data_IF_814813420077
#
_entry.id   IF_814813420077
#
_cell.length_a   1.000
_cell.length_b   1.000
_cell.length_c   1.000
_cell.angle_alpha   90.00
_cell.angle_beta   90.00
_cell.angle_gamma   90.00
#
_symmetry.space_group_name_H-M   'P 1'
#
loop_
_entity.id
_entity.type
_entity.pdbx_description
1 polymer ?
#
# COMPACT_ATOMS: atom_id res chain seq x y z
N UNK A 1 -6.52 85.90 15.32
CA UNK A 1 -8.09 86.73 16.36
C UNK A 1 -9.30 86.02 16.33
N UNK A 2 -9.83 85.16 16.97
CA UNK A 2 -11.72 85.30 16.78
C UNK A 2 -11.40 83.85 17.16
N UNK A 3 -11.73 83.74 18.34
CA UNK A 3 -12.59 82.49 19.30
C UNK A 3 -13.89 82.13 18.52
N UNK A 4 -14.14 81.13 18.84
CA UNK A 4 -15.73 80.52 18.54
C UNK A 4 -15.73 79.60 19.80
N UNK A 5 -16.61 79.73 20.85
CA UNK A 5 -16.97 78.55 21.51
C UNK A 5 -18.05 77.72 20.87
N UNK A 6 -18.23 76.28 20.93
CA UNK A 6 -18.81 75.76 20.53
C UNK A 6 -19.68 75.21 21.70
N UNK A 7 -20.64 75.22 22.12
CA UNK A 7 -21.79 74.51 23.19
C UNK A 7 -21.87 73.06 23.43
N UNK A 8 -21.84 71.90 24.12
CA UNK A 8 -22.02 70.54 24.33
C UNK A 8 -23.02 70.43 25.29
N UNK A 9 -23.96 70.07 24.25
CA UNK A 9 -25.19 69.39 24.92
C UNK A 9 -24.98 68.32 25.51
N UNK A 10 -25.28 67.40 26.59
CA UNK A 10 -25.30 65.94 26.74
C UNK A 10 -26.78 65.65 26.34
N UNK A 11 -26.68 64.27 25.12
CA UNK A 11 -27.94 63.77 25.18
C UNK A 11 -27.68 62.05 26.23
N UNK A 12 -28.55 62.45 26.56
CA UNK A 12 -29.03 60.91 27.45
C UNK A 12 -29.47 60.08 26.65
N UNK A 13 -28.37 58.82 26.37
CA UNK A 13 -29.16 57.60 26.06
C UNK A 13 -29.77 56.20 26.82
N UNK A 14 -31.02 56.75 27.13
CA UNK A 14 -31.11 55.23 27.78
C UNK A 14 -31.21 53.60 27.06
N UNK A 15 -30.07 53.38 27.62
CA UNK A 15 -30.08 51.52 27.05
C UNK A 15 -31.11 50.91 28.00
N UNK A 16 -31.82 50.49 27.18
CA UNK A 16 -32.86 49.29 26.90
C UNK A 16 -31.85 47.57 26.90
N UNK A 17 -31.64 46.89 28.02
CA UNK A 17 -30.52 45.93 28.06
C UNK A 17 -31.96 44.61 27.66
N UNK A 18 -32.08 44.41 25.97
CA UNK A 18 -32.71 43.30 25.71
C UNK A 18 -31.66 41.82 25.85
N UNK A 19 -32.59 41.33 26.88
CA UNK A 19 -31.79 39.90 27.47
C UNK A 19 -32.00 38.87 26.44
N UNK A 20 -31.42 38.73 25.37
CA UNK A 20 -32.13 37.86 24.16
C UNK A 20 -30.84 36.19 24.71
N UNK A 21 -32.23 35.49 25.60
CA UNK A 21 -31.56 34.18 25.53
C UNK A 21 -31.64 33.54 24.45
N UNK A 22 -30.83 33.55 23.78
CA UNK A 22 -30.24 32.69 23.00
C UNK A 22 -29.65 31.02 23.27
N UNK A 23 -30.93 30.54 23.26
CA UNK A 23 -30.60 28.58 23.41
C UNK A 23 -29.91 28.66 22.13
N UNK A 24 -28.58 28.14 22.59
CA UNK A 24 -28.01 27.54 21.30
C UNK A 24 -28.23 26.05 21.26
N UNK A 25 -28.87 25.42 20.65
CA UNK A 25 -28.47 24.36 20.20
C UNK A 25 -27.32 24.16 19.70
N UNK A 26 -26.03 23.52 20.53
CA UNK A 26 -24.85 22.60 20.12
C UNK A 26 -25.27 21.67 18.84
N UNK A 27 -25.30 21.91 18.10
CA UNK A 27 -24.78 21.27 16.95
C UNK A 27 -23.95 21.55 16.78
N UNK A 28 -22.91 20.40 17.26
CA UNK A 28 -21.14 19.92 16.78
C UNK A 28 -21.60 19.34 15.62
N UNK A 29 -21.89 19.78 14.82
CA UNK A 29 -21.30 18.90 13.10
C UNK A 29 -20.13 18.75 13.45
N UNK A 30 -19.51 17.69 13.52
CA UNK A 30 -18.38 17.04 13.70
C UNK A 30 -17.58 17.46 12.37
N UNK A 31 -17.24 18.69 12.54
CA UNK A 31 -16.32 18.57 10.74
C UNK A 31 -15.91 17.65 10.49
N UNK A 32 -15.95 16.97 9.21
CA UNK A 32 -15.28 15.75 8.63
C UNK A 32 -14.04 15.68 8.73
N UNK A 33 -13.18 14.98 9.52
CA UNK A 33 -11.51 14.55 9.15
C UNK A 33 -10.99 14.44 7.94
N UNK A 34 -10.68 15.64 7.24
CA UNK A 34 -9.91 15.02 5.87
C UNK A 34 -8.67 14.19 6.55
N UNK A 35 -8.94 13.07 5.65
CA UNK A 35 -7.30 12.02 5.28
C UNK A 35 -6.80 12.09 4.17
N UNK A 36 -5.91 12.65 3.67
CA UNK A 36 -5.05 12.26 2.48
C UNK A 36 -4.32 10.65 2.14
N UNK A 37 -4.80 9.59 1.65
CA UNK A 37 -4.18 8.25 1.33
C UNK A 37 -3.84 8.27 -0.05
N UNK A 38 -2.56 7.28 0.23
CA UNK A 38 -2.21 6.72 -1.34
C UNK A 38 -2.04 5.52 -1.56
N UNK A 39 -2.87 5.27 -2.43
CA UNK A 39 -2.71 3.74 -3.32
C UNK A 39 -2.01 3.93 -4.29
N UNK A 40 -1.95 2.32 -4.72
CA UNK A 40 -1.74 1.74 -6.33
C UNK A 40 -2.51 1.22 -7.02
N UNK A 41 -3.90 0.74 -6.70
CA UNK A 41 -4.71 -0.14 -6.60
C UNK A 41 -6.01 0.41 -6.75
N UNK A 42 -6.53 1.30 -6.91
CA UNK A 42 -8.07 1.72 -6.18
C UNK A 42 -8.91 1.20 -6.73
N UNK A 43 -9.27 0.09 -6.55
CA UNK A 43 -10.30 -1.08 -6.52
C UNK A 43 -11.43 -0.62 -6.17
N UNK A 44 -12.88 -1.67 -6.43
CA UNK A 44 -14.16 -1.83 -5.77
C UNK A 44 -14.36 -1.61 -4.17
N UNK A 45 -13.12 -2.53 -3.84
CA UNK A 45 -13.39 -2.77 -2.30
C UNK A 45 -12.61 -1.20 -1.56
N UNK A 46 -11.70 0.15 -2.39
CA UNK A 46 -11.74 0.99 -2.27
C UNK A 46 -13.04 2.23 -2.19
N UNK A 47 -14.00 1.56 -2.75
CA UNK A 47 -15.44 2.33 -2.90
C UNK A 47 -16.33 2.45 -1.31
N UNK A 48 -15.93 1.08 -1.18
CA UNK A 48 -16.45 0.17 0.10
C UNK A 48 -15.60 1.01 1.51
N UNK A 49 -14.46 1.21 1.41
CA UNK A 49 -13.43 1.10 2.57
C UNK A 49 -13.72 2.98 2.52
N UNK A 50 -13.74 3.78 1.37
CA UNK A 50 -14.37 5.39 1.60
C UNK A 50 -15.57 5.53 2.00
N UNK A 51 -16.84 4.75 1.76
CA UNK A 51 -18.21 4.94 2.23
C UNK A 51 -18.21 4.07 3.83
N UNK A 52 -17.28 3.47 4.41
CA UNK A 52 -17.47 2.99 5.97
C UNK A 52 -16.40 4.07 6.65
N UNK A 53 -15.60 4.82 6.02
CA UNK A 53 -14.47 5.88 6.55
C UNK A 53 -15.99 6.75 6.62
N UNK A 54 -16.51 7.58 5.66
CA UNK A 54 -16.97 8.52 5.48
C UNK A 54 -18.61 8.69 7.02
N UNK A 55 -18.57 7.63 6.82
CA UNK A 55 -20.08 6.62 8.24
C UNK A 55 -19.43 7.30 9.39
N UNK A 56 -18.12 7.34 9.55
CA UNK A 56 -17.39 7.32 10.67
C UNK A 56 -16.95 8.65 10.38
N UNK A 57 -17.18 9.87 10.18
CA UNK A 57 -17.30 11.01 9.84
C UNK A 57 -15.74 11.68 9.36
N UNK A 58 -14.82 10.13 8.51
CA UNK A 58 -13.76 10.63 7.69
C UNK A 58 -13.74 10.73 6.20
N UNK A 59 -13.42 11.81 5.77
CA UNK A 59 -13.83 12.11 4.13
C UNK A 59 -12.28 11.21 3.96
N UNK A 60 -12.04 10.49 2.95
CA UNK A 60 -10.85 10.26 2.35
C UNK A 60 -10.28 10.87 0.82
N UNK A 61 -9.33 11.65 0.87
CA UNK A 61 -8.58 12.02 0.09
C UNK A 61 -7.59 11.18 -0.96
N UNK A 62 -8.06 10.48 -1.87
CA UNK A 62 -7.10 9.10 -2.04
C UNK A 62 -6.80 9.49 -3.27
N UNK A 63 -5.64 9.95 -3.31
CA UNK A 63 -4.31 9.59 -4.69
C UNK A 63 -3.98 8.50 -4.88
N UNK A 64 -4.55 7.96 -6.18
CA UNK A 64 -3.76 6.78 -7.02
C UNK A 64 -2.53 6.78 -7.83
N UNK A 65 -1.59 6.16 -7.26
CA UNK A 65 -0.35 6.28 -8.01
C UNK A 65 -0.11 5.15 -8.92
N UNK A 66 0.32 5.58 -10.02
CA UNK A 66 0.88 4.24 -11.16
C UNK A 66 1.58 3.60 -11.37
N UNK A 67 2.65 3.70 -9.86
CA UNK A 67 3.60 2.73 -10.10
C UNK A 67 4.13 2.99 -8.48
N UNK A 68 4.98 1.64 -7.76
CA UNK A 68 5.57 2.32 -6.42
C UNK A 68 6.54 2.79 -5.98
N UNK A 69 6.79 3.81 -6.74
CA UNK A 69 8.31 4.57 -6.43
C UNK A 69 7.60 5.89 -5.82
N UNK A 70 6.19 6.38 -6.08
CA UNK A 70 5.97 7.70 -5.47
C UNK A 70 5.34 7.52 -4.18
N UNK A 71 4.54 6.42 -3.47
CA UNK A 71 4.07 6.56 -2.38
C UNK A 71 4.14 7.01 -1.16
N UNK A 72 5.67 6.13 -0.76
CA UNK A 72 6.65 6.81 0.16
C UNK A 72 7.00 7.91 0.21
N UNK A 73 7.57 8.12 -1.05
CA UNK A 73 7.84 10.01 -1.02
C UNK A 73 6.97 11.01 -0.46
N UNK A 74 5.94 10.96 -1.20
CA UNK A 74 4.84 11.64 -0.77
C UNK A 74 4.03 11.81 0.72
N UNK A 75 4.24 10.13 0.88
CA UNK A 75 4.01 10.12 2.54
C UNK A 75 5.25 10.92 3.45
N UNK A 76 6.33 10.57 2.96
CA UNK A 76 7.18 11.52 3.26
C UNK A 76 7.88 12.61 3.62
N UNK A 77 6.98 13.32 2.52
CA UNK A 77 7.04 14.72 1.95
C UNK A 77 5.60 15.25 2.59
N UNK A 78 4.71 14.70 3.14
CA UNK A 78 3.78 15.35 4.05
C UNK A 78 2.08 15.32 2.64
N UNK A 79 2.76 14.43 1.57
CA UNK A 79 1.71 15.03 0.58
C UNK A 79 0.16 14.45 0.88
N UNK A 80 1.01 13.29 1.40
CA UNK A 80 -0.64 12.10 1.95
C UNK A 80 -0.39 12.02 3.53
N UNK A 81 -0.99 11.40 4.15
CA UNK A 81 -1.11 11.16 5.36
C UNK A 81 -0.31 9.86 5.74
N UNK A 82 -1.07 8.88 5.26
CA UNK A 82 -1.37 7.76 5.12
C UNK A 82 -1.27 6.84 4.32
N UNK A 83 -0.57 5.44 4.19
CA UNK A 83 -0.71 4.90 2.34
C UNK A 83 -1.07 2.92 2.50
N UNK A 84 -1.78 2.36 1.77
CA UNK A 84 -2.02 1.18 1.62
C UNK A 84 -1.59 0.89 0.59
N UNK A 85 -0.16 0.20 0.51
CA UNK A 85 -0.10 -0.27 -1.26
C UNK A 85 1.45 -1.40 -1.32
N UNK A 86 1.92 -1.25 -0.38
CA UNK A 86 3.11 -2.19 0.45
C UNK A 86 3.05 -3.00 1.06
N UNK A 87 3.62 -4.05 0.87
CA UNK A 87 4.37 -4.54 1.99
C UNK A 87 5.21 -4.37 3.05
N UNK A 88 5.88 -5.10 4.45
CA UNK A 88 6.92 -4.91 5.11
C UNK A 88 8.13 -4.64 4.64
N UNK A 89 8.58 -5.88 3.58
CA UNK A 89 9.56 -5.95 3.17
C UNK A 89 10.47 -4.77 2.15
N UNK A 90 9.20 -4.27 1.65
CA UNK A 90 9.52 -2.84 0.72
C UNK A 90 9.29 -1.72 1.48
N UNK A 91 8.67 -1.91 2.42
CA UNK A 91 9.00 -0.39 3.21
C UNK A 91 9.99 -0.58 4.19
N UNK A 92 10.37 -1.60 4.66
CA UNK A 92 11.88 -1.76 5.21
C UNK A 92 12.68 -1.16 4.42
N UNK A 93 12.85 -1.90 2.98
CA UNK A 93 14.20 -1.73 1.97
C UNK A 93 13.96 -0.02 1.56
N UNK A 94 13.03 0.63 1.52
CA UNK A 94 12.54 2.15 1.38
C UNK A 94 13.16 2.66 2.23
N UNK A 95 12.80 2.41 3.71
CA UNK A 95 13.40 3.56 4.99
C UNK A 95 14.89 3.22 4.98
N UNK A 96 15.74 1.95 4.82
CA UNK A 96 17.05 1.85 4.85
C UNK A 96 17.82 2.46 3.88
N UNK A 97 17.29 2.78 2.81
CA UNK A 97 17.21 3.24 1.45
C UNK A 97 17.43 4.80 1.57
N UNK A 98 16.67 5.42 2.10
CA UNK A 98 16.18 6.90 2.41
C UNK A 98 16.76 7.59 3.86
N UNK A 99 16.73 6.50 4.48
CA UNK A 99 16.95 7.03 6.19
C UNK A 99 16.05 7.20 6.36
N UNK A 100 14.80 6.92 6.11
CA UNK A 100 13.35 7.20 6.57
C UNK A 100 12.82 6.48 7.84
N UNK A 101 12.01 7.26 8.47
CA UNK A 101 11.45 6.31 9.78
C UNK A 101 10.00 6.00 9.09
N UNK A 102 9.42 5.49 8.11
CA UNK A 102 7.85 5.00 7.87
C UNK A 102 7.57 4.43 8.72
N UNK A 103 6.46 4.02 9.52
CA UNK A 103 6.12 3.14 10.07
C UNK A 103 4.72 2.53 9.97
N UNK A 104 4.71 0.66 10.05
CA UNK A 104 2.99 0.35 9.83
C UNK A 104 2.15 1.00 11.63
N UNK A 105 1.38 1.11 10.85
CA UNK A 105 0.04 1.18 12.11
C UNK A 105 -0.41 0.36 12.48
N UNK A 106 -0.82 -0.64 11.20
CA UNK A 106 -1.71 -1.80 11.02
C UNK A 106 -1.93 -2.86 9.65
N UNK A 107 -1.59 -4.15 10.00
CA UNK A 107 -1.79 -5.07 9.05
C UNK A 107 -3.07 -5.14 8.19
N UNK A 108 -3.33 -5.37 6.52
CA UNK A 108 -4.49 -5.44 5.81
C UNK A 108 -4.54 -6.90 5.33
N UNK A 109 -3.44 -7.34 4.79
CA UNK A 109 -3.52 -8.67 4.04
C UNK A 109 -1.74 -9.19 3.25
N UNK A 110 -1.83 -10.38 3.09
CA UNK A 110 -1.06 -10.82 1.94
C UNK A 110 -2.04 -11.26 0.92
N UNK A 111 -1.35 -11.11 0.00
CA UNK A 111 -1.37 -11.66 -1.36
C UNK A 111 -0.39 -12.35 -1.74
N UNK A 112 -0.65 -13.59 -2.86
CA UNK A 112 0.43 -14.43 -3.63
C UNK A 112 0.79 -13.83 -5.22
N UNK A 113 1.82 -13.86 -4.82
CA UNK A 113 2.99 -13.68 -6.18
C UNK A 113 2.79 -14.26 -7.01
N UNK A 114 2.45 -14.15 -8.50
CA UNK A 114 2.27 -15.74 -9.26
C UNK A 114 2.88 -15.29 -10.67
N UNK A 115 3.05 -16.37 -11.18
CA UNK A 115 3.67 -16.81 -12.72
C UNK A 115 2.53 -16.49 -13.40
N UNK A 116 2.10 -16.07 -14.32
CA UNK A 116 1.46 -15.90 -15.59
C UNK A 116 2.20 -15.84 -16.47
N UNK A 117 0.83 -16.40 -17.87
CA UNK A 117 1.48 -16.64 -19.19
C UNK A 117 -0.17 -16.08 -20.28
N UNK A 118 -0.05 -15.84 -21.25
CA UNK A 118 -0.94 -15.63 -22.08
C UNK A 118 -0.60 -16.92 -23.20
N UNK A 119 0.32 -17.69 -23.56
CA UNK A 119 1.27 -18.21 -24.06
C UNK A 119 0.95 -20.09 -23.89
N UNK A 120 1.00 -20.55 -22.21
CA UNK A 120 1.43 -21.59 -21.81
C UNK A 120 0.22 -21.47 -20.86
N UNK A 121 -0.31 -23.14 -20.80
CA UNK A 121 -1.51 -22.77 -19.67
C UNK A 121 -0.73 -24.20 -18.76
N UNK A 122 0.21 -24.53 -19.03
CA UNK A 122 1.25 -25.21 -17.24
C UNK A 122 2.73 -24.83 -17.48
N UNK A 123 3.51 -25.24 -16.11
CA UNK A 123 4.27 -25.11 -16.07
C UNK A 123 5.00 -25.54 -17.07
N UNK A 124 4.88 -27.33 -17.47
CA UNK A 124 5.51 -27.94 -18.32
C UNK A 124 5.52 -27.30 -20.01
N UNK A 125 4.47 -26.60 -20.40
CA UNK A 125 4.58 -26.09 -21.57
C UNK A 125 5.60 -25.02 -21.92
N UNK A 126 6.64 -24.86 -20.72
CA UNK A 126 6.88 -23.53 -21.12
C UNK A 126 8.22 -23.98 -21.83
N UNK A 127 9.04 -23.63 -22.51
CA UNK A 127 9.95 -24.07 -23.37
C UNK A 127 11.23 -23.89 -22.76
N UNK A 128 12.22 -24.51 -22.88
CA UNK A 128 13.77 -24.45 -22.89
C UNK A 128 14.18 -22.57 -23.09
N UNK A 129 14.95 -21.91 -22.60
CA UNK A 129 15.19 -21.02 -22.41
C UNK A 129 13.75 -19.99 -22.42
N UNK A 130 12.87 -20.05 -22.14
CA UNK A 130 11.62 -19.66 -22.19
C UNK A 130 11.63 -17.88 -21.24
N UNK A 131 11.66 -16.66 -21.77
CA UNK A 131 11.62 -15.37 -21.35
C UNK A 131 10.29 -14.96 -20.10
N UNK A 132 10.95 -14.75 -18.97
CA UNK A 132 9.72 -14.18 -17.73
C UNK A 132 10.58 -13.30 -17.36
N UNK A 133 9.21 -12.01 -17.94
CA UNK A 133 9.48 -10.71 -17.11
C UNK A 133 9.27 -10.69 -15.66
N UNK A 134 10.01 -10.11 -14.69
CA UNK A 134 10.01 -10.04 -13.43
C UNK A 134 10.10 -8.77 -13.14
N UNK A 135 9.43 -7.76 -11.69
CA UNK A 135 9.62 -6.72 -11.34
C UNK A 135 11.47 -6.48 -10.81
N UNK A 136 11.72 -4.95 -11.49
CA UNK A 136 13.10 -4.67 -11.30
C UNK A 136 13.29 -3.86 -9.26
N UNK A 137 12.41 -3.66 -9.26
CA UNK A 137 12.79 -2.96 -7.34
C UNK A 137 12.96 -4.73 -6.58
N UNK A 138 14.15 -3.98 -5.63
CA UNK A 138 15.31 -5.11 -4.99
C UNK A 138 14.06 -6.06 -4.63
N UNK A 139 12.51 -5.70 -3.87
CA UNK A 139 12.05 -6.71 -2.82
C UNK A 139 11.45 -7.44 -4.05
N UNK A 140 10.72 -6.80 -4.56
CA UNK A 140 9.72 -7.83 -5.98
C UNK A 140 10.43 -8.74 -6.48
N UNK A 141 11.89 -8.03 -7.28
CA UNK A 141 12.41 -9.10 -7.90
C UNK A 141 13.19 -9.72 -7.03
N UNK A 142 14.08 -9.59 -5.81
CA UNK A 142 13.74 -11.30 -5.08
C UNK A 142 12.87 -12.52 -4.92
N UNK A 143 11.62 -12.08 -4.12
CA UNK A 143 10.82 -12.72 -4.18
C UNK A 143 10.18 -13.67 -5.64
N UNK A 144 10.18 -12.56 -6.62
CA UNK A 144 9.75 -13.15 -8.13
C UNK A 144 11.10 -13.86 -8.30
N UNK A 145 12.23 -14.00 -8.32
CA UNK A 145 12.96 -15.12 -8.15
C UNK A 145 12.94 -16.60 -7.29
N UNK A 146 12.28 -16.50 -6.00
CA UNK A 146 12.43 -17.15 -5.24
C UNK A 146 11.54 -17.90 -5.90
N UNK A 147 10.11 -17.28 -6.19
CA UNK A 147 8.45 -18.26 -6.39
C UNK A 147 9.17 -18.83 -8.50
N UNK A 148 10.15 -18.39 -8.53
CA UNK A 148 10.83 -19.12 -10.20
C UNK A 148 11.62 -20.29 -9.87
N UNK A 149 12.61 -20.12 -8.54
CA UNK A 149 12.94 -20.86 -7.99
C UNK A 149 11.95 -22.41 -7.46
N UNK A 150 11.16 -21.67 -6.81
CA UNK A 150 10.24 -22.77 -6.04
C UNK A 150 9.22 -23.76 -7.52
N UNK A 151 8.98 -23.02 -8.56
CA UNK A 151 8.46 -23.63 -9.33
C UNK A 151 9.49 -24.36 -10.14
N UNK A 152 10.68 -24.75 -10.02
CA UNK A 152 11.57 -25.44 -10.59
C UNK A 152 11.90 -24.89 -11.70
N UNK A 153 11.91 -23.66 -12.11
CA UNK A 153 12.59 -22.72 -13.34
C UNK A 153 13.61 -22.34 -13.74
N UNK A 154 14.07 -21.98 -12.23
CA UNK A 154 15.24 -21.61 -12.46
C UNK A 154 16.17 -21.99 -11.36
N UNK A 155 17.72 -21.73 -10.84
CA UNK A 155 18.32 -21.98 -10.09
C UNK A 155 19.27 -20.71 -9.63
N UNK A 156 19.40 -20.22 -8.55
CA UNK A 156 19.81 -19.28 -8.15
C UNK A 156 21.20 -19.95 -7.73
N UNK A 157 22.64 -18.70 -7.71
CA UNK A 157 24.13 -19.19 -7.67
C UNK A 157 23.94 -18.68 -5.74
N UNK A 158 24.15 -19.18 -4.90
CA UNK A 158 24.45 -18.79 -3.36
C UNK A 158 23.24 -19.09 -2.51
N UNK A 159 23.42 -18.18 -1.51
CA UNK A 159 21.92 -18.43 -0.58
C UNK A 159 22.14 -16.85 -0.10
N UNK A 160 21.42 -16.24 -0.79
CA UNK A 160 21.21 -14.77 -0.57
C UNK A 160 19.85 -14.26 -0.37
N UNK A 161 19.45 -13.84 0.72
CA UNK A 161 17.85 -13.39 0.90
C UNK A 161 17.29 -12.52 0.47
N UNK A 162 18.17 -11.59 -0.92
CA UNK A 162 18.09 -10.46 -1.79
C UNK A 162 18.56 -11.05 -3.00
N UNK A 163 18.27 -12.03 -3.53
CA UNK A 163 19.04 -12.27 -4.66
C UNK A 163 18.36 -11.41 -5.89
N UNK A 164 19.31 -10.98 -7.14
CA UNK A 164 19.31 -10.60 -8.32
C UNK A 164 18.91 -11.11 -9.77
N UNK A 165 18.69 -10.61 -10.79
CA UNK A 165 18.78 -11.44 -11.81
C UNK A 165 20.05 -12.09 -12.28
N UNK A 166 21.19 -11.34 -12.07
CA UNK A 166 22.92 -11.65 -11.83
C UNK A 166 23.31 -12.74 -11.63
N UNK A 167 22.17 -13.42 -9.72
CA UNK A 167 22.55 -14.78 -8.93
C UNK A 167 21.77 -15.71 -9.91
N UNK A 168 20.88 -15.04 -10.96
CA UNK A 168 20.80 -16.67 -11.77
C UNK A 168 21.45 -17.69 -12.71
N UNK A 169 21.39 -18.89 -12.17
CA UNK A 169 22.54 -19.91 -12.83
C UNK A 169 22.03 -20.06 -14.25
N UNK A 170 22.57 -19.66 -15.16
CA UNK A 170 21.70 -19.42 -17.07
C UNK A 170 22.23 -20.89 -16.95
N UNK A 171 23.23 -21.68 -16.90
CA UNK A 171 23.65 -22.85 -17.21
C UNK A 171 22.12 -24.10 -16.54
N UNK A 172 22.09 -23.95 -15.38
CA UNK A 172 21.27 -24.74 -14.92
C UNK A 172 19.18 -24.47 -14.91
N UNK A 173 19.42 -23.06 -15.35
CA UNK A 173 17.75 -22.93 -15.71
C UNK A 173 17.41 -22.96 -16.52
N UNK A 174 15.46 -23.20 -16.38
CA UNK A 174 15.06 -23.70 -17.89
C UNK A 174 14.80 -22.38 -18.41
N UNK A 175 14.45 -20.98 -17.54
CA UNK A 175 13.91 -19.68 -18.20
C UNK A 175 15.20 -18.83 -18.01
N UNK A 176 14.98 -17.89 -18.76
CA UNK A 176 15.73 -16.82 -18.55
C UNK A 176 14.76 -15.44 -18.02
N UNK A 177 15.43 -14.44 -17.13
CA UNK A 177 14.64 -13.57 -16.40
C UNK A 177 14.42 -12.24 -16.82
N UNK A 178 13.83 -11.22 -17.26
CA UNK A 178 14.40 -9.89 -18.00
C UNK A 178 13.55 -9.30 -17.01
N UNK A 179 14.69 -8.33 -16.05
CA UNK A 179 13.15 -7.50 -15.18
C UNK A 179 12.94 -5.67 -15.90
N UNK A 180 11.97 -5.48 -15.68
CA UNK A 180 10.92 -4.34 -16.15
C UNK A 180 10.27 -3.81 -14.16
N UNK A 181 9.88 -2.17 -14.58
CA UNK A 181 9.16 -1.97 -13.48
C UNK A 181 7.83 -2.61 -13.54
N UNK A 182 7.61 -2.66 -12.31
CA UNK A 182 6.55 -3.83 -11.94
C UNK A 182 4.80 -3.33 -12.27
N UNK A 183 4.88 -2.60 -12.70
CA UNK A 183 4.06 -2.19 -13.63
C UNK A 183 3.68 -2.55 -15.20
N UNK A 184 4.71 -2.61 -15.39
CA UNK A 184 4.62 -3.28 -16.84
C UNK A 184 4.84 -4.51 -16.63
N UNK A 185 5.44 -5.10 -15.81
CA UNK A 185 5.02 -7.08 -16.25
C UNK A 185 3.50 -7.45 -16.70
N UNK A 186 2.56 -6.94 -16.80
CA UNK A 186 1.16 -7.37 -17.30
C UNK A 186 1.52 -6.94 -18.41
N UNK A 187 1.70 -5.86 -19.11
CA UNK A 187 1.97 -5.66 -20.51
C UNK A 187 3.23 -6.74 -21.07
N UNK A 188 4.15 -6.59 -20.40
CA UNK A 188 5.43 -7.56 -20.90
C UNK A 188 4.48 -9.01 -21.25
N UNK A 189 3.52 -9.83 -20.98
CA UNK A 189 2.91 -10.68 -21.46
C UNK A 189 2.74 -11.14 -23.07
N UNK A 190 2.12 -9.39 -23.54
CA UNK A 190 2.58 -9.65 -25.25
C UNK A 190 3.41 -10.20 -25.71
N UNK A 191 4.83 -9.70 -25.06
CA UNK A 191 6.16 -10.51 -26.08
C UNK A 191 6.97 -11.91 -25.39
N UNK A 192 6.94 -11.60 -24.17
CA UNK A 192 7.25 -12.60 -23.55
C UNK A 192 6.42 -14.08 -23.31
N UNK A 193 7.05 -15.11 -22.85
CA UNK A 193 7.00 -16.58 -22.32
C UNK A 193 6.09 -16.22 -21.22
N UNK A 194 6.08 -15.69 -20.09
CA UNK A 194 5.52 -15.12 -18.49
C UNK A 194 5.55 -14.30 -18.14
N UNK A 195 5.32 -13.75 -17.10
CA UNK A 195 5.80 -12.76 -16.13
C UNK A 195 5.01 -12.90 -14.80
N UNK A 196 6.18 -12.53 -14.50
CA UNK A 196 6.03 -12.54 -12.67
C UNK A 196 5.45 -11.61 -11.88
N UNK A 197 3.70 -11.32 -11.55
CA UNK A 197 3.19 -10.19 -11.73
C UNK A 197 2.59 -9.91 -10.22
N UNK A 198 2.55 -8.74 -10.02
CA UNK A 198 2.14 -8.36 -8.70
C UNK A 198 0.59 -7.81 -8.76
N UNK A 199 -0.20 -8.52 -7.45
CA UNK A 199 -1.23 -8.72 -7.39
C UNK A 199 -2.29 -7.08 -7.89
N UNK A 200 -1.60 -6.11 -7.67
CA UNK A 200 -2.45 -4.59 -7.99
C UNK A 200 -2.32 -4.23 -8.95
N UNK A 201 -1.75 -5.42 -9.77
CA UNK A 201 -1.56 -4.49 -11.68
C UNK A 201 -2.54 -5.61 -12.44
N UNK A 202 -2.84 -7.28 -11.75
CA UNK A 202 -4.02 -8.19 -12.00
C UNK A 202 -5.37 -7.68 -12.83
N UNK A 203 -5.99 -7.04 -12.04
CA UNK A 203 -7.38 -6.40 -12.08
C UNK A 203 -7.80 -5.35 -13.25
N UNK A 204 -6.45 -4.25 -13.19
CA UNK A 204 -6.50 -3.38 -14.23
C UNK A 204 -5.85 -3.84 -15.50
N UNK A 205 -5.56 -5.23 -15.52
CA UNK A 205 -5.18 -5.60 -16.45
C UNK A 205 -5.88 -6.94 -17.03
N UNK A 206 -7.15 -7.24 -16.34
CA UNK A 206 -7.95 -8.40 -17.11
C UNK A 206 -7.80 -9.37 -16.95
N UNK A 207 -6.50 -9.62 -15.84
CA UNK A 207 -5.85 -11.24 -15.27
C UNK A 207 -6.58 -11.42 -14.23
N UNK A 208 -6.95 -12.82 -13.80
CA UNK A 208 -7.51 -13.92 -13.25
C UNK A 208 -6.28 -14.54 -12.65
N UNK A 209 -6.50 -13.32 -11.30
CA UNK A 209 -5.29 -13.97 -9.86
C UNK A 209 -5.37 -16.00 -9.66
N UNK A 210 -6.12 -16.44 -10.51
CA UNK A 210 -6.33 -17.74 -10.01
C UNK A 210 -6.49 -18.77 -11.73
N UNK A 211 -5.57 -17.76 -12.91
CA UNK A 211 -5.14 -18.18 -13.51
C UNK A 211 -3.44 -18.33 -13.49
N UNK A 212 -2.96 -18.08 -13.00
CA UNK A 212 -1.67 -18.49 -12.13
C UNK A 212 -0.58 -19.97 -12.61
N UNK A 213 0.43 -19.97 -13.34
CA UNK A 213 1.00 -21.30 -13.50
C UNK A 213 1.80 -21.86 -12.54
N UNK A 214 1.88 -20.78 -11.17
CA UNK A 214 2.53 -20.62 -10.06
C UNK A 214 2.55 -20.13 -9.37
N UNK A 215 2.42 -19.85 -7.96
CA UNK A 215 2.02 -18.72 -6.85
C UNK A 215 2.73 -18.87 -6.18
N UNK A 216 3.46 -18.01 -4.79
CA UNK A 216 3.82 -18.61 -3.82
C UNK A 216 2.66 -18.59 -2.58
N UNK A 217 2.77 -19.44 -1.10
CA UNK A 217 1.88 -19.80 -0.31
C UNK A 217 1.71 -18.32 0.59
N UNK A 218 0.70 -17.72 0.79
CA UNK A 218 0.11 -16.62 1.50
C UNK A 218 0.44 -16.92 2.71
N UNK A 219 0.16 -18.05 3.05
CA UNK A 219 -0.20 -18.84 4.56
C UNK A 219 1.27 -19.64 4.71
N UNK A 220 1.63 -19.35 4.33
CA UNK A 220 3.43 -19.89 4.68
C UNK A 220 4.10 -18.92 5.42
N UNK A 221 4.62 -19.56 6.71
CA UNK A 221 5.54 -18.38 7.88
C UNK A 221 6.32 -17.58 7.36
N UNK A 222 7.22 -18.28 5.95
CA UNK A 222 7.98 -17.27 5.15
C UNK A 222 7.10 -15.69 4.44
N UNK A 223 5.79 -15.70 4.71
CA UNK A 223 4.95 -14.38 3.63
C UNK A 223 5.08 -13.64 4.72
N UNK A 224 5.55 -13.59 6.04
CA UNK A 224 5.32 -12.78 7.19
C UNK A 224 5.50 -11.42 6.59
N UNK A 225 7.25 -11.18 6.17
CA UNK A 225 7.71 -9.97 5.56
C UNK A 225 6.60 -9.22 4.61
N UNK A 226 5.89 -10.10 3.71
CA UNK A 226 5.14 -9.28 2.59
C UNK A 226 3.34 -9.36 3.30
N UNK A 227 3.02 -9.21 4.57
CA UNK A 227 2.01 -8.72 4.80
C UNK A 227 2.31 -7.16 5.10
N UNK A 228 0.52 -6.76 3.95
CA UNK A 228 0.54 -5.06 3.80
C UNK A 228 0.16 -4.63 4.87
N UNK A 229 0.43 -2.85 4.87
CA UNK A 229 0.08 -2.53 6.19
C UNK A 229 -0.48 -1.21 5.58
N UNK A 230 -1.16 -0.44 6.65
CA UNK A 230 -1.38 1.09 6.66
C UNK A 230 -0.37 1.19 7.01
N UNK A 231 0.54 2.39 6.41
CA UNK A 231 2.10 2.89 6.97
C UNK A 231 1.57 4.45 6.79
N UNK A 232 2.39 4.67 8.01
CA UNK A 232 2.42 6.15 8.42
C UNK A 232 3.92 6.95 8.58
N UNK A 233 3.89 8.60 8.71
CA UNK A 233 5.06 8.75 9.45
C UNK A 233 4.92 8.75 11.06
N UNK A 234 6.13 8.16 11.12
CA UNK A 234 6.93 8.04 13.30
C UNK A 234 5.89 9.05 13.91
N UNK A 235 5.73 10.29 13.39
CA UNK A 235 5.54 11.12 14.18
C UNK A 235 3.77 11.29 14.23
N UNK A 236 3.15 10.28 13.46
CA UNK A 236 1.34 10.41 13.11
C UNK A 236 1.26 9.20 13.78
N UNK A 237 1.85 8.14 13.94
CA UNK A 237 1.54 6.47 14.64
C UNK A 237 0.44 6.22 15.66
N UNK A 238 0.00 7.28 16.44
CA UNK A 238 -0.46 6.97 17.57
C UNK A 238 -2.13 8.32 16.70
N UNK A 239 -1.96 8.81 15.51
CA UNK A 239 -3.20 9.55 15.51
C UNK A 239 -4.32 8.43 15.24
N UNK A 240 -5.60 8.69 16.27
CA UNK A 240 -6.72 7.94 16.54
C UNK A 240 -7.57 7.91 14.79
N UNK A 241 -7.41 9.23 13.92
CA UNK A 241 -8.43 8.70 12.82
C UNK A 241 -7.76 7.77 11.75
N UNK A 242 -6.03 7.64 11.87
CA UNK A 242 -5.59 6.90 11.07
C UNK A 242 -5.74 5.20 11.52
N UNK A 243 -5.64 5.11 13.04
CA UNK A 243 -5.78 3.82 13.56
C UNK A 243 -7.05 3.49 13.45
N UNK A 244 -8.06 4.54 13.76
CA UNK A 244 -9.59 4.11 13.29
C UNK A 244 -9.64 3.52 11.56
N UNK A 245 -8.75 4.18 10.56
CA UNK A 245 -8.87 3.25 9.52
C UNK A 245 -8.35 2.12 9.51
N UNK A 246 -7.45 1.87 10.06
CA UNK A 246 -7.26 -0.10 10.26
C UNK A 246 -8.54 -0.62 11.01
N UNK A 247 -9.20 -0.33 11.70
CA UNK A 247 -10.36 -1.02 11.95
C UNK A 247 -11.09 -1.29 10.97
N UNK A 248 -11.79 0.11 9.81
CA UNK A 248 -12.77 0.12 9.06
C UNK A 248 -12.24 -0.66 7.53
N UNK A 249 -10.36 -0.75 7.61
CA UNK A 249 -10.37 -1.84 6.60
C UNK A 249 -11.09 -3.38 7.07
N UNK A 250 -11.02 -3.61 8.51
CA UNK A 250 -11.22 -5.06 8.79
C UNK A 250 -12.54 -4.96 8.62
N UNK A 251 -13.32 -3.89 7.90
CA UNK A 251 -15.00 -4.18 8.32
C UNK A 251 -15.36 -5.17 7.48
N UNK A 252 -16.42 -6.43 7.59
CA UNK A 252 -16.91 -7.53 6.90
C UNK A 252 -17.13 -6.96 5.48
N UNK A 253 -17.65 -5.73 5.33
CA UNK A 253 -18.35 -5.36 3.69
C UNK A 253 -16.83 -5.00 3.06
N UNK A 254 -16.09 -4.33 3.60
CA UNK A 254 -14.69 -3.88 2.61
C UNK A 254 -14.06 -5.34 2.61
N UNK A 255 -13.80 -6.50 3.31
CA UNK A 255 -13.23 -7.42 3.69
C UNK A 255 -13.72 -8.25 2.58
N UNK A 256 -15.35 -8.57 2.15
CA UNK A 256 -15.99 -9.13 1.26
C UNK A 256 -15.82 -8.66 -0.14
N UNK A 257 -15.93 -7.03 -0.20
CA UNK A 257 -15.29 -6.52 -1.42
C UNK A 257 -13.72 -6.87 -1.98
N UNK A 258 -12.96 -6.31 -0.99
CA UNK A 258 -11.25 -7.12 -1.12
C UNK A 258 -11.01 -8.61 -1.61
N UNK A 259 -12.54 -9.37 -0.99
CA UNK A 259 -11.72 -10.93 -1.51
C UNK A 259 -12.79 -11.06 -2.71
N UNK A 260 -13.71 -10.39 -3.34
CA UNK A 260 -14.34 -10.12 -4.76
C UNK A 260 -13.25 -9.85 -5.47
N UNK A 261 -12.42 -8.79 -5.72
CA UNK A 261 -11.76 -8.41 -6.56
C UNK A 261 -10.29 -9.01 -6.39
N UNK A 262 -9.94 -9.59 -5.44
CA UNK A 262 -8.68 -10.42 -5.04
C UNK A 262 -9.15 -12.39 -5.53
N UNK A 263 -10.77 -12.30 -5.91
CA UNK A 263 -10.88 -13.45 -5.84
C UNK A 263 -10.87 -15.03 -5.15
N UNK A 264 -10.60 -14.27 -3.88
CA UNK A 264 -10.30 -14.80 -2.53
C UNK A 264 -9.14 -15.15 -2.81
N UNK A 265 -7.89 -14.43 -3.24
CA UNK A 265 -6.48 -14.94 -3.49
C UNK A 265 -5.66 -14.54 -1.78
N UNK A 266 -5.89 -13.45 -2.06
CA UNK A 266 -5.96 -12.77 -0.22
C UNK A 266 -6.33 -13.67 0.65
N UNK A 267 -4.99 -13.25 1.99
CA UNK A 267 -5.41 -13.69 2.81
C UNK A 267 -5.39 -12.38 4.57
N UNK A 268 -6.39 -12.48 4.35
CA UNK A 268 -6.38 -11.05 5.63
C UNK A 268 -5.62 -11.50 6.72
N UNK A 269 -5.37 -10.51 7.27
CA UNK A 269 -4.20 -10.53 8.75
C UNK A 269 -4.51 -9.44 9.16
N UNK A 270 -4.44 -9.61 10.51
CA UNK A 270 -4.81 -8.86 11.90
C UNK A 270 -3.32 -8.86 12.53
N UNK A 271 -2.96 -7.71 12.59
CA UNK A 271 -1.31 -7.67 13.16
C UNK A 271 -1.70 -6.42 13.76
N UNK A 272 -1.42 -5.72 14.78
CA UNK A 272 -1.17 -4.44 15.71
C UNK A 272 0.03 -3.40 14.85
N UNK A 273 -0.10 -2.52 14.72
CA UNK A 273 1.32 -1.50 14.90
C UNK A 273 2.92 -1.83 15.38
N UNK A 274 2.47 -2.02 16.64
CA UNK A 274 3.72 -2.95 17.43
C UNK A 274 4.18 -3.89 16.74
N UNK A 275 3.52 -5.28 16.66
CA UNK A 275 3.65 -6.40 16.03
C UNK A 275 4.27 -5.87 14.92
N UNK A 276 3.47 -5.24 13.84
CA UNK A 276 4.25 -4.83 12.45
C UNK A 276 6.08 -4.20 12.95
N UNK A 277 6.11 -3.44 13.57
CA UNK A 277 7.28 -2.58 13.70
C UNK A 277 8.29 -3.57 14.23
N UNK A 278 8.10 -5.01 14.82
CA UNK A 278 8.87 -5.89 15.12
C UNK A 278 9.51 -6.58 14.18
N UNK A 279 8.36 -6.84 13.25
CA UNK A 279 8.65 -7.10 11.72
C UNK A 279 9.75 -6.45 10.95
N UNK A 280 9.42 -5.35 11.19
CA UNK A 280 10.08 -4.10 10.22
C UNK A 280 11.63 -3.94 10.49
N UNK A 281 11.82 -4.10 12.03
CA UNK A 281 13.36 -4.14 12.47
C UNK A 281 14.06 -5.33 12.05
N UNK A 282 13.08 -6.07 12.10
CA UNK A 282 13.98 -7.58 11.16
C UNK A 282 14.19 -7.41 10.01
N UNK A 283 13.34 -7.13 9.25
CA UNK A 283 13.48 -6.68 7.65
C UNK A 283 14.95 -5.87 7.57
N UNK A 284 14.97 -4.61 8.08
CA UNK A 284 15.59 -3.90 8.29
C UNK A 284 16.89 -4.39 8.64
N UNK A 285 17.25 -4.98 10.23
CA UNK A 285 18.44 -5.29 10.39
C UNK A 285 19.18 -6.17 9.14
N UNK A 286 18.01 -7.22 8.85
CA UNK A 286 18.68 -8.37 7.41
C UNK A 286 19.26 -7.42 6.02
N UNK A 287 18.65 -6.59 5.75
CA UNK A 287 18.70 -5.54 4.54
C UNK A 287 19.99 -4.85 4.93
N UNK A 288 20.28 -4.27 6.00
CA UNK A 288 21.76 -3.92 6.55
C UNK A 288 22.75 -4.44 6.67
N UNK A 289 22.59 -5.89 6.91
CA UNK A 289 23.66 -7.10 7.00
C UNK A 289 23.81 -7.34 5.95
N UNK A 290 23.04 -6.86 4.44
CA UNK A 290 23.49 -7.72 3.18
C UNK A 290 23.23 -9.42 3.23
N UNK A 291 22.31 -9.68 3.72
CA UNK A 291 21.95 -11.17 4.19
C UNK A 291 20.71 -11.57 3.25
#
# INVERSE_FOLDING_TARGET
MKFHRVLAIPVLVATAALTVTACGSDDKSASDTVVRIGTTDKDKAWDVFEQRAKDKGITLKITNFSDYKQPNLALSQKQIDVNLFQHLQFLGAYNVANKDTLTPIGSTYIVPLGLYSKKHKALADLPQGAEIAIPNDPTNQARALFVLQAAGLLKLSGSSSAPTAADVDKGASKVKVTTVDAAQTALSLASVDGAVINNTFLDRSGIDPNSALYKDDPKNPSAEPYINALVTRAEDKDNPKLLQLVELWHDPEVQRAHAEVTKNTAVEVRRTGPELEQILQRVQQTIRDGK
#
